data_IF_358167447859
#
_entry.id   IF_358167447859
#
_cell.length_a   1.000
_cell.length_b   1.000
_cell.length_c   1.000
_cell.angle_alpha   90.00
_cell.angle_beta   90.00
_cell.angle_gamma   90.00
#
_symmetry.space_group_name_H-M   'P 1'
#
loop_
_entity.id
_entity.type
_entity.pdbx_description
1 polymer ?
#
# COMPACT_ATOMS: atom_id res chain seq x y z
N UNK A 1 11.06 -3.26 9.62
CA UNK A 1 10.29 -3.00 8.72
C UNK A 1 9.11 -3.62 7.87
N UNK A 2 9.18 -4.49 8.03
CA UNK A 2 8.04 -5.77 7.60
C UNK A 2 6.80 -5.75 8.61
N UNK A 3 6.84 -5.08 9.86
CA UNK A 3 5.30 -4.24 10.18
C UNK A 3 5.00 -3.10 9.24
N UNK A 4 6.24 -2.73 9.36
CA UNK A 4 5.99 -1.12 8.78
C UNK A 4 5.05 -1.17 7.31
N UNK A 5 5.77 -2.34 6.77
CA UNK A 5 5.47 -2.31 4.95
C UNK A 5 3.78 -3.02 4.81
N UNK A 6 3.40 -3.94 5.45
CA UNK A 6 2.33 -4.27 5.94
C UNK A 6 1.39 -3.99 6.23
N UNK A 7 1.45 -2.95 7.41
CA UNK A 7 0.45 -1.81 7.67
C UNK A 7 -0.61 -1.14 6.58
N UNK A 8 -1.94 -1.06 6.81
CA UNK A 8 -2.75 -0.73 5.61
C UNK A 8 -3.17 0.68 5.58
N UNK A 9 -2.72 1.22 6.94
CA UNK A 9 -3.20 2.64 6.87
C UNK A 9 -2.21 3.33 7.72
N UNK A 10 -1.05 3.25 6.95
CA UNK A 10 0.55 4.06 7.59
C UNK A 10 0.39 4.23 9.24
N UNK A 11 -0.34 3.64 9.65
CA UNK A 11 -0.13 3.64 11.39
C UNK A 11 0.98 3.41 12.19
N UNK A 12 2.09 2.20 11.52
CA UNK A 12 3.72 2.58 12.07
C UNK A 12 4.23 2.86 11.03
N UNK A 13 5.52 3.70 11.73
CA UNK A 13 6.31 4.23 10.99
C UNK A 13 7.57 4.25 11.86
N UNK A 14 8.88 3.96 10.93
CA UNK A 14 10.03 3.74 11.06
C UNK A 14 11.21 4.62 10.70
N UNK A 15 12.31 5.21 11.58
CA UNK A 15 13.18 6.08 11.17
C UNK A 15 14.44 5.76 11.59
N UNK A 16 15.26 6.20 10.87
CA UNK A 16 17.00 5.86 11.48
C UNK A 16 17.53 7.43 11.64
N UNK A 17 17.84 7.90 12.92
CA UNK A 17 18.05 9.04 13.09
C UNK A 17 19.42 9.24 13.40
N UNK A 18 20.40 10.20 13.03
CA UNK A 18 21.92 10.06 14.04
C UNK A 18 21.64 10.88 15.07
N UNK A 19 22.34 9.73 15.91
CA UNK A 19 22.47 9.81 17.37
C UNK A 19 22.74 11.22 18.32
N UNK A 20 23.57 12.26 17.58
CA UNK A 20 23.82 13.81 17.54
C UNK A 20 22.52 13.88 17.55
N UNK A 21 21.74 13.86 16.65
CA UNK A 21 20.23 15.04 16.38
C UNK A 21 19.15 13.79 17.22
N UNK A 22 19.21 12.75 17.65
CA UNK A 22 18.34 12.73 18.44
C UNK A 22 18.38 12.62 20.13
N UNK A 23 19.90 12.61 20.64
CA UNK A 23 20.05 13.73 21.58
C UNK A 23 19.92 14.75 22.17
N UNK A 24 19.41 15.47 21.37
CA UNK A 24 19.20 17.01 20.97
C UNK A 24 17.88 17.38 21.12
N UNK A 25 16.99 16.29 20.33
CA UNK A 25 15.90 16.42 20.37
C UNK A 25 15.02 15.80 21.67
N UNK A 26 15.68 14.75 22.14
CA UNK A 26 15.34 13.90 23.69
C UNK A 26 15.59 15.54 24.72
N UNK A 27 16.90 15.83 24.55
CA UNK A 27 16.81 17.00 25.63
C UNK A 27 15.81 18.21 25.61
N UNK A 28 15.05 18.43 24.36
CA UNK A 28 14.00 19.43 24.58
C UNK A 28 12.61 19.05 24.90
N UNK A 29 12.70 17.80 25.19
CA UNK A 29 11.12 16.99 25.56
C UNK A 29 11.35 17.74 27.08
N UNK A 30 10.14 18.09 27.73
CA UNK A 30 10.11 18.45 29.12
C UNK A 30 10.19 16.99 29.82
N UNK A 31 10.43 17.00 31.09
CA UNK A 31 11.68 16.47 32.30
C UNK A 31 10.10 15.58 32.80
N UNK A 32 10.09 14.36 32.61
CA UNK A 32 8.70 13.64 32.93
C UNK A 32 8.96 12.18 32.58
N UNK A 33 8.03 11.18 33.09
CA UNK A 33 7.89 9.75 32.43
C UNK A 33 8.13 9.42 31.33
N UNK A 34 7.39 10.14 30.20
CA UNK A 34 7.31 10.23 29.06
C UNK A 34 8.92 9.98 28.37
N UNK A 35 9.71 10.91 28.76
CA UNK A 35 10.84 11.46 28.09
C UNK A 35 11.32 10.16 28.30
N UNK A 36 11.71 9.42 29.67
CA UNK A 36 12.25 8.31 29.82
C UNK A 36 11.86 7.01 28.69
N UNK A 37 10.60 7.28 28.55
CA UNK A 37 10.11 5.47 28.19
C UNK A 37 10.37 6.02 26.48
N UNK A 38 10.05 7.27 26.10
CA UNK A 38 10.50 7.55 24.32
C UNK A 38 11.84 7.30 23.97
N UNK A 39 12.99 7.60 24.72
CA UNK A 39 14.60 7.51 24.73
C UNK A 39 14.89 5.70 24.58
N UNK A 40 13.92 5.09 25.78
CA UNK A 40 13.66 3.39 25.12
C UNK A 40 13.15 3.09 24.09
N UNK A 41 12.88 4.25 23.36
CA UNK A 41 12.15 3.11 22.14
C UNK A 41 13.25 2.99 20.86
N UNK A 42 14.39 3.60 20.98
CA UNK A 42 15.41 3.75 20.34
C UNK A 42 16.68 2.35 20.67
N UNK A 43 16.87 1.32 19.19
CA UNK A 43 17.55 0.53 19.27
C UNK A 43 18.65 0.48 18.31
N UNK A 44 19.87 0.17 19.06
CA UNK A 44 21.18 0.03 18.39
C UNK A 44 21.24 -1.16 17.27
N UNK A 45 20.96 -1.06 15.71
CA UNK A 45 20.81 -1.64 15.21
C UNK A 45 21.67 -2.33 14.63
N UNK A 46 22.53 -3.57 13.87
CA UNK A 46 23.93 -3.56 13.05
C UNK A 46 23.91 -2.92 11.66
N UNK A 47 22.89 -2.64 11.25
CA UNK A 47 22.69 -2.00 10.01
C UNK A 47 22.68 0.06 10.49
N UNK A 48 22.14 0.47 11.53
CA UNK A 48 22.21 2.00 11.43
C UNK A 48 23.51 2.30 12.25
N UNK A 49 23.79 1.17 13.13
CA UNK A 49 24.87 1.95 14.60
C UNK A 49 25.80 1.16 14.19
N UNK A 50 25.95 -0.29 14.32
CA UNK A 50 27.76 -1.07 13.82
C UNK A 50 27.97 -1.05 12.86
N UNK A 51 27.54 -0.75 11.57
CA UNK A 51 27.69 -0.80 9.89
C UNK A 51 28.81 0.78 10.01
N UNK A 52 28.03 1.81 10.21
CA UNK A 52 28.47 3.23 10.06
C UNK A 52 29.59 3.47 11.05
N UNK A 53 29.33 3.31 12.54
CA UNK A 53 30.43 3.48 13.70
C UNK A 53 32.20 2.48 12.87
N UNK A 54 31.83 1.14 12.16
CA UNK A 54 32.83 0.70 12.06
C UNK A 54 33.56 1.17 10.47
N UNK A 55 32.76 1.85 10.14
CA UNK A 55 33.37 2.91 8.74
C UNK A 55 33.26 4.15 8.90
N UNK A 56 33.28 4.74 10.18
CA UNK A 56 33.94 6.14 10.44
C UNK A 56 32.65 7.09 10.21
N UNK A 57 31.91 6.63 10.44
CA UNK A 57 30.56 7.55 10.26
C UNK A 57 30.20 7.54 11.05
N UNK A 58 29.00 8.52 11.61
CA UNK A 58 27.91 8.78 12.86
C UNK A 58 27.08 7.25 12.76
N UNK A 59 26.90 6.76 13.91
CA UNK A 59 25.81 5.83 14.43
C UNK A 59 24.35 6.73 14.16
N UNK A 60 23.18 5.83 13.86
CA UNK A 60 22.33 6.02 13.62
C UNK A 60 21.33 5.09 14.68
N UNK A 61 20.14 5.80 15.20
CA UNK A 61 19.38 4.55 16.33
C UNK A 61 18.60 4.56 15.32
N UNK A 62 17.78 3.39 15.74
CA UNK A 62 16.17 2.77 14.59
C UNK A 62 15.34 2.42 15.82
N UNK A 63 14.05 3.57 15.33
CA UNK A 63 12.71 4.06 16.43
C UNK A 63 11.29 3.25 15.33
N UNK A 64 10.66 2.80 15.81
CA UNK A 64 9.16 2.22 15.24
C UNK A 64 7.80 3.02 16.10
N UNK A 65 7.47 3.42 15.66
CA UNK A 65 6.17 4.64 16.52
C UNK A 65 5.05 4.32 15.45
N UNK A 66 3.76 4.12 16.72
CA UNK A 66 2.70 3.94 16.40
C UNK A 66 1.96 5.10 16.03
N UNK A 67 1.30 5.70 15.10
CA UNK A 67 0.26 6.95 14.74
C UNK A 67 -1.08 6.06 15.61
N UNK A 68 -1.58 6.49 17.03
CA UNK A 68 -2.61 6.01 17.24
C UNK A 68 -3.42 6.74 16.77
N UNK A 69 -3.91 7.53 16.15
CA UNK A 69 -5.22 8.22 15.33
C UNK A 69 -5.26 7.52 14.55
N UNK A 70 -4.38 7.07 13.60
CA UNK A 70 -4.37 6.09 12.09
C UNK A 70 -4.76 4.61 12.20
N UNK A 71 -4.28 3.96 13.63
CA UNK A 71 -3.73 2.88 13.79
C UNK A 71 -5.80 2.15 13.92
N UNK A 72 -6.23 0.86 13.27
CA UNK A 72 -7.75 0.81 13.63
C UNK A 72 -7.49 -0.83 14.51
N UNK A 73 -5.78 -1.09 14.43
CA UNK A 73 -6.20 -2.33 15.48
C UNK A 73 -6.17 -3.76 14.92
N UNK A 74 -5.88 -4.33 13.63
CA UNK A 74 -5.93 -4.79 12.82
C UNK A 74 -4.74 -6.13 13.24
N UNK A 75 -4.08 -5.63 14.24
CA UNK A 75 -2.86 -6.42 14.21
C UNK A 75 -2.04 -7.22 13.43
N UNK A 76 -2.33 -7.05 12.07
CA UNK A 76 -0.96 -7.13 10.99
C UNK A 76 0.25 -7.18 11.43
N UNK A 77 0.53 -6.01 11.88
CA UNK A 77 1.98 -5.61 12.26
C UNK A 77 2.78 -5.94 13.38
N UNK A 78 1.67 -7.17 14.22
CA UNK A 78 2.21 -7.82 15.45
C UNK A 78 2.38 -9.31 14.51
N UNK A 79 1.32 -9.63 13.59
CA UNK A 79 1.57 -11.28 13.33
C UNK A 79 2.71 -11.41 12.62
N UNK A 80 3.28 -9.78 11.84
CA UNK A 80 4.44 -9.74 10.68
C UNK A 80 6.04 -9.71 11.57
N UNK A 81 5.37 -9.39 13.03
CA UNK A 81 6.39 -9.38 14.01
C UNK A 81 7.12 -10.82 13.99
N UNK A 82 6.39 -11.51 13.80
CA UNK A 82 5.99 -13.20 14.41
C UNK A 82 7.06 -13.26 15.78
N UNK A 83 7.96 -14.50 15.99
CA UNK A 83 8.64 -14.92 16.80
C UNK A 83 9.96 -13.24 17.71
N UNK A 84 9.76 -12.38 17.03
CA UNK A 84 10.47 -11.21 17.09
C UNK A 84 9.94 -10.60 18.66
N UNK A 85 8.88 -10.83 19.28
CA UNK A 85 8.50 -10.28 20.29
C UNK A 85 8.32 -8.30 20.34
N UNK A 86 9.01 -7.97 19.11
CA UNK A 86 9.09 -6.18 19.41
C UNK A 86 7.83 -5.46 19.22
N UNK A 87 6.41 -6.15 19.04
CA UNK A 87 5.33 -5.55 19.15
C UNK A 87 4.41 -6.31 19.89
N UNK A 88 3.72 -5.89 20.27
CA UNK A 88 2.47 -6.44 21.14
C UNK A 88 0.81 -5.81 21.42
N UNK A 89 -0.42 -5.97 21.21
CA UNK A 89 -1.33 -5.54 21.26
C UNK A 89 -1.96 -4.52 22.31
N UNK A 90 -2.02 -3.90 22.55
CA UNK A 90 -2.46 -2.81 23.81
C UNK A 90 -3.53 -2.17 23.56
N UNK A 91 -4.52 -2.31 24.79
CA UNK A 91 -6.01 -1.73 24.30
C UNK A 91 -5.65 0.09 24.32
N UNK A 92 -6.81 0.32 23.47
CA UNK A 92 -6.65 1.71 23.22
C UNK A 92 -7.80 2.32 24.48
N UNK A 93 -7.33 3.65 25.63
CA UNK A 93 -8.22 3.93 26.49
C UNK A 93 -7.99 5.51 26.48
N UNK A 94 -8.33 6.31 27.58
CA UNK A 94 -7.96 7.47 27.14
C UNK A 94 -6.18 7.97 27.82
N UNK A 95 -5.92 6.96 29.21
CA UNK A 95 -4.54 6.96 28.91
C UNK A 95 -3.29 6.69 28.31
N UNK A 96 -3.80 5.94 27.35
CA UNK A 96 -2.92 5.52 26.16
C UNK A 96 -2.73 6.01 24.93
N UNK A 97 -4.09 6.15 24.47
CA UNK A 97 -3.81 7.59 23.37
C UNK A 97 -3.58 9.00 23.63
N UNK A 98 -3.19 9.38 24.42
CA UNK A 98 -2.16 10.75 24.78
C UNK A 98 -0.57 10.42 24.62
N UNK A 99 -0.50 9.00 25.25
CA UNK A 99 0.63 8.73 24.97
C UNK A 99 1.37 8.42 23.87
N UNK A 100 0.60 7.74 22.97
CA UNK A 100 1.22 7.18 22.06
C UNK A 100 1.25 8.80 20.94
N UNK A 101 0.59 9.76 21.40
CA UNK A 101 0.39 10.83 20.52
C UNK A 101 1.39 11.23 20.60
N UNK A 102 1.59 11.77 21.80
CA UNK A 102 2.57 12.77 22.24
C UNK A 102 4.24 11.65 21.77
N UNK A 103 4.39 10.66 21.64
CA UNK A 103 5.31 9.90 21.05
C UNK A 103 5.36 9.76 19.69
N UNK A 104 4.32 10.21 19.64
CA UNK A 104 4.37 10.20 17.68
C UNK A 104 4.08 11.62 17.04
N UNK A 105 3.82 12.65 18.12
CA UNK A 105 4.34 13.83 17.55
C UNK A 105 6.26 14.30 18.08
N UNK A 106 6.57 13.41 18.75
CA UNK A 106 8.43 13.15 19.22
C UNK A 106 8.91 12.82 17.58
N UNK A 107 8.23 12.21 17.03
CA UNK A 107 8.83 10.88 16.18
C UNK A 107 8.67 11.92 15.04
N UNK A 108 7.11 12.69 14.47
CA UNK A 108 7.20 13.62 13.44
C UNK A 108 8.26 15.06 13.72
N UNK A 109 8.45 15.43 15.04
CA UNK A 109 9.82 16.08 15.48
C UNK A 109 11.34 16.18 14.68
N UNK A 110 11.57 14.52 14.78
CA UNK A 110 12.91 14.63 14.33
C UNK A 110 13.41 14.51 12.76
N UNK A 111 12.55 15.07 11.81
CA UNK A 111 12.52 15.46 10.75
C UNK A 111 13.01 14.22 10.14
N UNK A 112 13.26 14.15 8.42
CA UNK A 112 13.65 12.85 7.94
C UNK A 112 14.74 11.70 8.42
N UNK A 113 14.82 11.03 7.38
CA UNK A 113 15.40 9.73 8.00
C UNK A 113 16.90 10.20 7.06
N UNK A 114 18.21 10.22 7.27
CA UNK A 114 19.25 11.11 6.40
C UNK A 114 19.15 9.47 5.13
N UNK A 115 19.99 10.05 4.11
CA UNK A 115 19.44 9.17 2.79
C UNK A 115 20.71 8.48 2.88
N UNK A 116 21.71 8.45 3.71
CA UNK A 116 22.95 8.13 3.48
C UNK A 116 22.85 6.47 4.98
N UNK A 117 21.98 6.39 5.40
CA UNK A 117 20.78 5.26 6.27
C UNK A 117 20.12 4.67 5.17
N UNK A 118 19.41 5.05 4.60
CA UNK A 118 18.61 4.45 2.97
C UNK A 118 19.15 3.39 2.08
N UNK A 119 19.08 2.14 2.09
CA UNK A 119 20.02 1.43 1.15
C UNK A 119 19.03 1.03 0.14
N UNK A 120 18.83 1.65 -0.86
CA UNK A 120 18.11 1.19 -2.21
C UNK A 120 18.30 -0.68 -2.65
N UNK A 121 18.91 -0.89 -2.03
CA UNK A 121 19.47 -2.54 -2.61
C UNK A 121 18.07 -3.42 -1.67
N UNK A 122 18.11 -3.05 -0.53
CA UNK A 122 17.22 -3.34 0.66
C UNK A 122 15.79 -2.33 0.36
N UNK A 123 14.62 -2.92 -0.75
CA UNK A 123 13.45 -2.53 -1.17
C UNK A 123 12.79 -2.00 0.63
N UNK A 124 12.57 -2.35 1.36
CA UNK A 124 12.18 -2.36 2.67
C UNK A 124 12.10 -0.39 3.26
N UNK A 125 13.85 -0.87 3.02
CA UNK A 125 13.97 1.07 3.43
C UNK A 125 13.55 2.01 2.72
N UNK A 126 12.42 1.47 1.44
CA UNK A 126 11.83 2.82 0.85
C UNK A 126 11.01 3.65 1.81
N UNK A 127 10.89 2.57 3.09
CA UNK A 127 9.20 3.07 4.04
C UNK A 127 9.85 4.05 4.92
N UNK A 128 11.58 4.26 5.09
CA UNK A 128 11.86 5.10 5.78
C UNK A 128 12.53 6.56 5.04
N UNK A 129 11.75 6.91 4.18
CA UNK A 129 11.90 7.82 2.96
C UNK A 129 10.55 8.75 3.34
N UNK A 130 10.52 9.40 3.57
CA UNK A 130 9.51 10.38 3.65
C UNK A 130 8.66 10.76 2.70
N UNK A 131 9.29 11.47 1.38
CA UNK A 131 8.81 11.27 0.56
C UNK A 131 8.07 9.94 -0.28
N UNK A 132 8.52 8.64 -0.03
CA UNK A 132 7.70 7.40 -0.37
C UNK A 132 6.49 7.46 0.16
N UNK A 133 6.32 8.13 1.40
CA UNK A 133 5.06 8.05 2.61
C UNK A 133 4.03 8.67 1.75
N UNK A 134 3.35 8.27 0.58
CA UNK A 134 2.56 9.59 -0.92
C UNK A 134 1.12 8.65 0.04
N UNK A 135 0.77 7.44 1.11
CA UNK A 135 -0.62 7.01 0.76
C UNK A 135 -0.45 7.76 2.75
N UNK A 136 -1.51 8.59 3.23
CA UNK A 136 -1.73 9.02 4.58
C UNK A 136 -2.14 8.26 5.80
N UNK A 137 -2.61 7.03 5.04
CA UNK A 137 -3.61 5.93 5.94
C UNK A 137 -4.98 6.67 6.41
N UNK A 138 -5.46 6.27 7.22
CA UNK A 138 -6.82 6.73 7.92
C UNK A 138 -8.10 6.39 7.14
N UNK A 139 -8.13 5.77 6.30
CA UNK A 139 -9.28 6.19 5.38
C UNK A 139 -10.10 5.21 5.93
N UNK A 140 -11.42 5.31 5.07
CA UNK A 140 -12.53 4.26 5.40
C UNK A 140 -12.71 2.71 5.40
N UNK A 141 -11.43 2.07 5.35
CA UNK A 141 -11.36 1.23 4.81
C UNK A 141 -11.36 0.13 5.74
N UNK A 142 -11.98 -0.88 5.84
CA UNK A 142 -11.58 -2.17 6.98
C UNK A 142 -10.37 -2.13 7.62
N UNK A 143 -10.77 -2.81 8.77
CA UNK A 143 -9.48 -3.22 9.65
C UNK A 143 -8.65 -4.31 9.02
N UNK A 144 -7.34 -4.38 8.78
CA UNK A 144 -6.74 -5.06 7.62
C UNK A 144 -6.77 -5.44 6.00
N UNK A 145 -7.34 -3.92 5.92
CA UNK A 145 -7.50 -4.07 4.54
C UNK A 145 -6.35 -4.40 3.55
N UNK A 146 -6.76 -5.33 2.62
CA UNK A 146 -5.31 -5.79 2.13
C UNK A 146 -5.58 -4.80 0.27
N UNK A 147 -6.26 -4.40 -0.33
CA UNK A 147 -6.48 -3.39 -0.70
C UNK A 147 -5.19 -2.35 -0.61
N UNK A 148 -5.74 -1.74 0.77
CA UNK A 148 -4.61 -0.18 1.75
C UNK A 148 -3.88 -0.89 1.83
N UNK A 149 -3.27 -2.02 1.83
CA UNK A 149 -1.48 -2.43 1.74
C UNK A 149 -1.20 -2.07 0.61
N UNK A 150 -1.86 -2.66 -0.72
CA UNK A 150 -1.01 -2.37 -2.03
C UNK A 150 -0.91 -1.48 -2.79
N UNK A 151 -1.98 -0.75 -2.55
CA UNK A 151 -2.09 1.04 -2.45
C UNK A 151 -0.75 1.67 -2.07
N UNK A 152 -1.07 1.45 -0.83
CA UNK A 152 0.28 1.81 0.16
C UNK A 152 1.87 1.91 -0.83
N UNK A 153 2.03 0.12 -1.09
CA UNK A 153 3.08 -0.19 -1.37
C UNK A 153 3.42 0.27 -2.87
N UNK A 154 2.20 0.27 -3.19
CA UNK A 154 2.90 0.74 -4.75
C UNK A 154 3.08 2.19 -5.00
N UNK A 155 2.62 2.63 -4.04
CA UNK A 155 3.01 3.94 -3.80
C UNK A 155 4.46 4.52 -2.88
N UNK A 156 4.43 3.75 -2.32
CA UNK A 156 5.96 3.83 -1.90
C UNK A 156 6.87 3.64 -2.62
N UNK A 157 6.86 2.24 -3.63
CA UNK A 157 7.38 1.88 -4.81
C UNK A 157 7.89 3.04 -6.01
N UNK A 158 6.67 3.69 -6.14
CA UNK A 158 6.68 4.86 -7.33
C UNK A 158 7.00 6.06 -7.05
N UNK A 159 6.95 6.65 -5.90
CA UNK A 159 6.92 7.65 -5.21
C UNK A 159 8.10 8.09 -4.42
N UNK A 160 9.20 6.82 -4.41
CA UNK A 160 10.72 6.28 -3.90
C UNK A 160 11.71 6.84 -5.09
N UNK A 161 10.93 6.01 -6.39
CA UNK A 161 12.12 6.05 -7.85
C UNK A 161 11.87 7.73 -8.38
N UNK A 162 10.11 7.79 -9.01
CA UNK A 162 10.00 9.08 -9.55
C UNK A 162 9.30 10.10 -9.04
N UNK A 163 9.31 10.87 -7.55
CA UNK A 163 8.50 11.41 -7.17
C UNK A 163 7.26 11.91 -6.79
N UNK A 164 6.57 12.37 -6.17
CA UNK A 164 4.88 12.53 -5.85
C UNK A 164 4.24 13.19 -7.43
N UNK A 165 5.52 14.44 -7.72
CA UNK A 165 4.95 15.34 -8.90
C UNK A 165 4.77 14.39 -10.24
N UNK A 166 5.35 13.34 -10.14
CA UNK A 166 5.45 12.22 -11.10
C UNK A 166 4.54 11.10 -11.43
N UNK A 167 3.61 11.27 -10.38
CA UNK A 167 2.47 10.12 -10.50
C UNK A 167 0.85 10.50 -10.30
N UNK A 168 0.26 9.95 -11.04
CA UNK A 168 -1.50 9.90 -11.11
C UNK A 168 -2.03 8.99 -10.91
N UNK A 169 -2.92 8.91 -10.96
CA UNK A 169 -4.08 7.60 -10.45
C UNK A 169 -5.41 8.12 -11.41
N UNK A 170 -5.73 7.26 -11.68
CA UNK A 170 -7.19 7.33 -12.26
C UNK A 170 -7.99 5.85 -11.81
N UNK A 171 -8.84 6.09 -11.06
CA UNK A 171 -9.45 5.22 -9.88
C UNK A 171 -10.86 4.46 -10.59
N UNK A 172 -11.38 2.72 -10.67
CA UNK A 172 -12.47 2.58 -10.98
C UNK A 172 -13.36 2.80 -9.79
N UNK A 173 -14.80 2.40 -9.63
CA UNK A 173 -15.83 2.34 -8.95
C UNK A 173 -15.40 1.13 -8.22
N UNK A 174 -15.33 1.20 -6.35
CA UNK A 174 -15.27 0.28 -6.01
C UNK A 174 -14.73 0.32 -4.92
N UNK A 175 -13.91 -0.65 -3.58
CA UNK A 175 -13.42 -0.57 -2.17
C UNK A 175 -12.79 0.88 -2.25
N UNK A 176 -11.33 0.38 -3.42
CA UNK A 176 -10.65 1.71 -3.19
C UNK A 176 -10.91 3.76 -3.31
N UNK A 177 -12.45 3.49 -4.38
CA UNK A 177 -12.80 4.57 -4.25
C UNK A 177 -13.54 5.07 -3.06
N UNK A 178 -14.58 4.23 -2.75
CA UNK A 178 -15.41 4.42 -0.93
C UNK A 178 -14.42 4.50 0.09
N UNK A 179 -13.10 4.08 0.29
CA UNK A 179 -12.51 4.48 1.39
C UNK A 179 -11.69 5.87 1.05
N UNK A 180 -11.17 5.49 -0.08
CA UNK A 180 -10.08 6.95 -0.39
C UNK A 180 -10.76 7.97 -1.08
N UNK A 181 -12.36 8.14 -1.20
CA UNK A 181 -12.89 9.38 -1.48
C UNK A 181 -14.14 9.54 -1.13
N UNK A 182 -14.10 9.12 0.32
CA UNK A 182 -14.99 10.22 1.26
C UNK A 182 -14.39 11.75 1.79
N UNK A 183 -15.60 12.22 1.32
CA UNK A 183 -15.60 14.27 1.36
C UNK A 183 -15.45 14.43 2.24
N UNK A 184 -14.87 15.31 3.01
CA UNK A 184 -13.69 15.86 2.62
C UNK A 184 -12.48 15.33 2.63
N UNK A 185 -12.61 14.21 2.47
CA UNK A 185 -11.35 13.33 2.94
C UNK A 185 -10.77 12.76 1.83
N UNK A 186 -9.68 12.32 1.45
CA UNK A 186 -8.54 11.31 0.65
C UNK A 186 -7.01 11.34 1.59
N UNK A 187 -6.87 9.59 1.14
CA UNK A 187 -5.64 9.52 1.45
C UNK A 187 -4.27 9.36 0.97
N UNK A 188 -5.08 9.65 -0.36
CA UNK A 188 -3.37 10.04 -1.72
C UNK A 188 -2.89 11.29 -1.48
N UNK A 189 -1.20 11.54 -1.51
CA UNK A 189 -1.03 12.84 -1.68
C UNK A 189 -0.46 12.95 -3.44
N UNK A 190 -0.93 12.18 -3.99
CA UNK A 190 -0.78 12.26 -5.69
C UNK A 190 -2.26 12.31 -6.18
N UNK A 191 -2.03 13.58 -7.50
CA UNK A 191 -3.16 13.23 -8.28
C UNK A 191 -3.50 12.52 -8.44
N UNK A 192 -5.36 12.16 -7.98
CA UNK A 192 -6.34 11.14 -8.25
C UNK A 192 -7.41 11.75 -8.46
N UNK A 193 -8.21 11.05 -9.20
CA UNK A 193 -9.54 11.11 -9.65
C UNK A 193 -10.40 9.68 -9.70
N UNK A 194 -11.15 9.50 -9.89
CA UNK A 194 -12.18 8.89 -10.49
C UNK A 194 -13.59 9.25 -11.35
N UNK A 195 -13.52 8.16 -12.49
CA UNK A 195 -14.53 8.53 -13.06
C UNK A 195 -16.50 7.90 -12.92
N UNK A 196 -16.44 6.98 -13.32
CA UNK A 196 -17.12 5.32 -13.11
C UNK A 196 -16.32 3.98 -13.15
N UNK A 197 -17.67 3.35 -12.43
CA UNK A 197 -16.60 1.91 -12.70
C UNK A 197 -16.31 0.72 -13.81
N UNK A 198 -17.04 1.37 -14.75
CA UNK A 198 -16.51 0.69 -16.05
C UNK A 198 -15.54 1.21 -16.70
N UNK A 199 -15.20 2.45 -16.78
CA UNK A 199 -14.68 3.10 -18.14
C UNK A 199 -13.42 3.79 -17.31
N UNK A 200 -12.59 3.28 -16.40
CA UNK A 200 -11.35 3.91 -15.67
C UNK A 200 -10.37 3.53 -16.69
N UNK A 201 -9.55 2.71 -17.64
CA UNK A 201 -9.01 2.46 -18.51
C UNK A 201 -9.02 3.13 -19.68
N UNK A 202 -10.18 3.95 -20.27
CA UNK A 202 -10.88 4.70 -20.80
C UNK A 202 -10.11 6.38 -20.56
N UNK A 203 -10.99 6.79 -19.04
CA UNK A 203 -10.69 7.93 -18.38
C UNK A 203 -8.99 7.83 -18.64
N UNK A 204 -8.56 7.28 -18.00
CA UNK A 204 -6.91 6.74 -18.17
C UNK A 204 -6.34 7.48 -19.30
N UNK A 205 -6.88 6.48 -20.48
CA UNK A 205 -6.27 6.77 -22.19
C UNK A 205 -6.23 8.59 -22.29
N UNK A 206 -7.38 9.12 -21.86
CA UNK A 206 -7.45 10.59 -22.10
C UNK A 206 -6.76 11.15 -21.36
N UNK A 207 -6.69 11.04 -20.39
CA UNK A 207 -5.43 11.51 -19.18
C UNK A 207 -4.14 11.19 -20.01
N UNK A 208 -3.55 10.56 -20.31
CA UNK A 208 -2.35 10.38 -21.08
C UNK A 208 -2.11 10.74 -22.18
N UNK A 209 -3.08 11.11 -23.35
CA UNK A 209 -3.19 11.55 -24.63
C UNK A 209 -2.95 13.31 -23.73
N UNK A 210 -3.68 13.59 -22.93
CA UNK A 210 -3.56 15.31 -22.68
C UNK A 210 -2.06 15.80 -21.71
N UNK A 211 -1.49 14.20 -20.90
CA UNK A 211 0.19 13.82 -21.04
C UNK A 211 1.53 14.53 -21.44
N UNK A 212 1.08 13.60 -22.46
CA UNK A 212 1.90 13.52 -24.04
C UNK A 212 1.75 14.91 -24.44
N UNK A 213 0.42 14.87 -24.28
CA UNK A 213 0.63 16.91 -25.53
C UNK A 213 1.34 18.13 -24.58
N UNK A 214 0.86 17.88 -23.09
CA UNK A 214 2.40 18.46 -22.63
C UNK A 214 3.53 18.21 -22.21
N UNK A 215 3.95 17.22 -22.82
CA UNK A 215 5.68 16.60 -22.67
C UNK A 215 5.70 16.37 -21.33
N UNK A 216 4.78 15.08 -20.56
CA UNK A 216 5.00 14.59 -19.71
C UNK A 216 4.90 12.92 -19.74
N UNK A 217 5.72 12.36 -20.57
CA UNK A 217 5.54 11.07 -21.33
C UNK A 217 6.24 10.04 -20.21
N UNK A 218 7.01 10.71 -19.48
CA UNK A 218 7.97 10.04 -18.60
C UNK A 218 7.21 10.07 -16.78
N UNK A 219 5.78 11.03 -16.98
CA UNK A 219 4.95 10.69 -15.67
C UNK A 219 4.45 9.39 -16.01
N UNK A 220 4.18 8.54 -14.52
CA UNK A 220 3.54 7.35 -13.99
C UNK A 220 2.23 7.64 -13.88
N UNK A 221 1.17 6.66 -14.46
CA UNK A 221 0.12 7.09 -14.30
C UNK A 221 -0.37 5.61 -14.34
N UNK A 222 -1.03 5.51 -13.28
CA UNK A 222 -2.24 4.31 -12.69
C UNK A 222 -3.40 4.07 -13.19
N UNK A 223 -3.87 3.25 -13.69
CA UNK A 223 -5.34 2.80 -12.99
C UNK A 223 -5.64 1.95 -12.44
N UNK A 224 -6.25 2.04 -11.46
CA UNK A 224 -6.58 1.21 -10.00
C UNK A 224 -8.07 0.77 -10.44
N UNK A 225 -8.45 -0.35 -9.85
CA UNK A 225 -9.55 -0.92 -9.52
C UNK A 225 -9.52 -2.57 -9.13
N UNK A 226 -11.11 -2.62 -8.55
CA UNK A 226 -11.16 -4.01 -7.41
C UNK A 226 -11.20 -4.94 -8.76
N UNK A 227 -11.18 -6.62 -8.71
CA UNK A 227 -11.69 -7.64 -9.89
C UNK A 227 -13.04 -7.05 -10.70
N UNK A 228 -13.98 -6.79 -9.88
CA UNK A 228 -14.93 -6.57 -10.84
C UNK A 228 -15.17 -5.28 -11.40
N UNK A 229 -14.28 -4.71 -11.53
CA UNK A 229 -14.16 -3.39 -12.73
C UNK A 229 -13.07 -4.04 -13.36
N UNK A 230 -11.85 -4.36 -13.17
CA UNK A 230 -10.67 -4.98 -14.10
C UNK A 230 -11.37 -5.80 -14.67
N UNK A 231 -11.89 -7.06 -14.45
CA UNK A 231 -12.17 -8.32 -14.70
C UNK A 231 -13.54 -8.79 -15.47
N UNK A 232 -14.29 -7.99 -14.97
CA UNK A 232 -15.67 -7.91 -15.22
C UNK A 232 -16.19 -6.88 -16.47
N UNK A 233 -17.02 -5.26 -15.93
CA UNK A 233 -17.95 -4.04 -16.36
C UNK A 233 -16.53 -3.78 -17.30
N UNK A 234 -15.36 -3.14 -16.86
CA UNK A 234 -14.23 -2.59 -17.40
C UNK A 234 -13.54 -3.43 -18.13
N UNK A 235 -13.80 -4.62 -18.37
CA UNK A 235 -12.64 -5.50 -19.06
C UNK A 235 -12.68 -4.99 -20.38
N UNK A 236 -13.67 -4.79 -21.13
CA UNK A 236 -13.38 -4.67 -22.70
C UNK A 236 -12.32 -3.17 -22.72
N UNK A 237 -12.95 -2.08 -22.06
CA UNK A 237 -12.18 -0.79 -22.03
C UNK A 237 -10.72 -1.29 -21.54
N UNK A 238 -10.34 -1.80 -20.60
CA UNK A 238 -8.67 -2.16 -20.22
C UNK A 238 -8.37 -3.05 -21.37
N UNK A 239 -8.90 -4.11 -22.37
CA UNK A 239 -8.42 -4.91 -23.20
C UNK A 239 -8.01 -3.80 -23.96
N UNK A 240 -9.06 -2.75 -24.75
CA UNK A 240 -8.58 -1.85 -25.66
C UNK A 240 -7.46 -0.83 -25.24
N UNK A 241 -7.40 -0.20 -23.82
CA UNK A 241 -6.09 0.17 -23.24
C UNK A 241 -4.99 -0.26 -24.10
N UNK A 242 -5.28 -1.99 -23.42
CA UNK A 242 -3.81 -2.52 -23.51
C UNK A 242 -3.37 -3.10 -24.69
N UNK A 243 -3.96 -2.81 -25.69
CA UNK A 243 -3.93 -2.77 -27.49
C UNK A 243 -3.37 -1.64 -28.35
N UNK A 244 -3.77 -0.85 -26.95
CA UNK A 244 -3.67 0.46 -27.71
C UNK A 244 -1.88 1.12 -27.50
N UNK A 245 -1.24 0.28 -26.81
CA UNK A 245 0.42 0.49 -26.86
C UNK A 245 0.76 1.86 -25.81
N UNK A 246 -0.44 2.41 -25.22
CA UNK A 246 0.14 3.73 -24.56
C UNK A 246 0.20 3.04 -22.68
N UNK A 247 1.43 4.11 -22.75
CA UNK A 247 2.41 3.63 -21.19
C UNK A 247 1.52 3.91 -20.12
N UNK A 248 0.78 3.03 -19.59
CA UNK A 248 -0.54 2.95 -18.37
C UNK A 248 0.06 2.05 -17.83
N UNK A 249 0.06 2.21 -16.67
CA UNK A 249 0.03 1.15 -15.58
C UNK A 249 -1.40 0.39 -15.24
N UNK A 250 -1.83 -0.91 -15.01
CA UNK A 250 -3.00 -1.14 -14.61
C UNK A 250 -2.33 -1.55 -12.94
N UNK A 251 -3.46 -1.27 -11.67
CA UNK A 251 -2.79 -2.19 -10.48
C UNK A 251 -4.48 -3.23 -10.44
N UNK A 252 -4.67 -4.19 -10.49
CA UNK A 252 -5.70 -4.67 -10.32
C UNK A 252 -5.93 -5.03 -8.68
N UNK A 253 -6.93 -4.60 -7.57
CA UNK A 253 -6.91 -5.16 -6.70
C UNK A 253 -7.97 -6.46 -6.65
N UNK A 254 -7.10 -7.58 -6.54
CA UNK A 254 -8.15 -8.79 -6.83
C UNK A 254 -8.66 -9.41 -5.54
N UNK A 255 -9.77 -8.96 -4.99
CA UNK A 255 -10.59 -9.76 -3.82
C UNK A 255 -10.98 -10.73 -4.32
N UNK A 256 -11.35 -11.07 -5.66
CA UNK A 256 -12.13 -12.67 -5.99
C UNK A 256 -13.55 -12.26 -5.42
N UNK A 257 -13.96 -10.67 -5.42
CA UNK A 257 -15.68 -10.61 -5.08
C UNK A 257 -16.20 -9.22 -5.33
N UNK A 258 -16.98 -9.02 -5.24
CA UNK A 258 -17.26 -7.73 -5.53
C UNK A 258 -17.39 -6.74 -3.83
N UNK A 259 -16.49 -6.98 -3.51
CA UNK A 259 -16.63 -6.16 -2.05
C UNK A 259 -17.09 -5.39 -1.29
N UNK A 260 -17.28 -3.93 -2.24
CA UNK A 260 -18.21 -3.07 -2.05
C UNK A 260 -18.93 -3.16 -2.24
N UNK A 261 -20.15 -3.68 -2.77
CA UNK A 261 -21.37 -4.41 -3.13
C UNK A 261 -21.63 -5.09 -2.29
N UNK A 262 -21.05 -5.81 -1.04
CA UNK A 262 -21.27 -7.04 -0.16
C UNK A 262 -21.29 -8.27 -0.79
N UNK A 263 -20.44 -8.57 -1.71
CA UNK A 263 -19.61 -9.86 -1.98
C UNK A 263 -20.66 -10.54 -2.70
N UNK A 264 -20.82 -9.81 -3.98
CA UNK A 264 -20.98 -10.59 -5.41
C UNK A 264 -20.20 -11.34 -6.00
N UNK A 265 -20.38 -12.84 -6.64
CA UNK A 265 -19.80 -13.46 -7.07
C UNK A 265 -19.03 -12.30 -8.64
N UNK A 266 -17.73 -12.23 -8.55
CA UNK A 266 -17.15 -11.60 -10.13
C UNK A 266 -16.56 -13.35 -10.76
N UNK A 267 -16.30 -12.50 -12.24
CA UNK A 267 -15.27 -13.89 -12.60
C UNK A 267 -14.03 -13.75 -12.39
N UNK A 268 -12.95 -13.56 -11.30
CA UNK A 268 -12.34 -13.58 -10.79
C UNK A 268 -12.56 -14.39 -9.31
N UNK A 269 -13.92 -15.18 -9.35
CA UNK A 269 -13.71 -15.79 -8.25
C UNK A 269 -14.15 -17.13 -8.16
N UNK A 270 -13.91 -18.12 -7.59
CA UNK A 270 -13.22 -19.52 -7.79
C UNK A 270 -14.27 -20.26 -7.73
N UNK A 271 -14.00 -21.49 -8.57
CA UNK A 271 -15.02 -22.82 -8.25
C UNK A 271 -15.15 -22.75 -7.06
N UNK A 272 -16.65 -22.93 -6.89
CA UNK A 272 -16.73 -23.51 -5.55
C UNK A 272 -17.32 -22.34 -4.53
N UNK A 273 -16.79 -21.57 -4.74
CA UNK A 273 -16.71 -19.99 -3.57
C UNK A 273 -18.13 -19.71 -3.69
N UNK A 274 -18.67 -19.46 -2.30
CA UNK A 274 -19.64 -19.12 -1.81
C UNK A 274 -19.59 -17.56 -2.20
N UNK A 275 -20.73 -16.69 -2.72
CA UNK A 275 -20.77 -15.42 -2.88
C UNK A 275 -22.54 -15.38 -2.98
N UNK A 276 -22.79 -13.62 -3.32
CA UNK A 276 -23.88 -13.41 -3.34
C UNK A 276 -23.63 -13.54 -5.44
N UNK A 277 -24.68 -14.27 -5.75
CA UNK A 277 -25.19 -14.77 -6.64
C UNK A 277 -24.78 -16.42 -7.36
N UNK A 278 -23.95 -16.80 -6.18
CA UNK A 278 -23.44 -18.36 -6.42
C UNK A 278 -24.09 -18.90 -4.51
N UNK A 279 -24.89 -18.68 -3.86
CA UNK A 279 -24.46 -19.23 -3.11
C UNK A 279 -24.44 -20.78 -3.04
N UNK A 280 -23.89 -21.47 -1.82
CA UNK A 280 -24.18 -22.59 -1.70
C UNK A 280 -25.61 -23.09 -1.10
N UNK A 281 -26.09 -23.30 -1.63
CA UNK A 281 -27.07 -24.19 -1.18
C UNK A 281 -27.66 -25.40 -1.66
N UNK A 282 -28.59 -26.26 -1.58
CA UNK A 282 -29.13 -27.36 -2.14
C UNK A 282 -28.53 -28.15 -3.45
N UNK A 283 -28.80 -27.30 -4.41
CA UNK A 283 -29.04 -27.36 -5.35
C UNK A 283 -27.84 -26.97 -6.19
N UNK A 284 -27.33 -26.04 -5.79
CA UNK A 284 -26.03 -25.15 -6.20
C UNK A 284 -24.78 -24.78 -5.05
N UNK A 285 -23.89 -25.48 -5.51
CA UNK A 285 -22.37 -25.91 -4.59
C UNK A 285 -21.53 -24.78 -4.67
N UNK A 286 -22.48 -23.24 -4.91
CA UNK A 286 -21.06 -22.30 -5.08
C UNK A 286 -20.67 -21.98 -7.10
N UNK A 287 -19.94 -20.89 -6.94
CA UNK A 287 -19.75 -20.58 -8.79
C UNK A 287 -19.62 -22.02 -9.32
N UNK A 288 -19.91 -22.03 -10.32
CA UNK A 288 -20.22 -22.93 -11.53
C UNK A 288 -18.89 -22.92 -12.69
N UNK A 289 -18.74 -21.58 -13.01
CA UNK A 289 -18.09 -21.26 -13.94
C UNK A 289 -16.62 -21.30 -13.55
N UNK A 290 -15.18 -21.52 -14.38
CA UNK A 290 -14.14 -21.35 -13.89
C UNK A 290 -13.42 -19.72 -13.60
N UNK A 291 -12.84 -19.53 -13.24
CA UNK A 291 -12.07 -18.17 -13.18
C UNK A 291 -12.03 -17.32 -13.70
N UNK A 292 -11.30 -16.44 -14.18
CA UNK A 292 -11.13 -15.66 -15.54
C UNK A 292 -9.72 -15.46 -15.01
N UNK A 293 -8.30 -16.31 -15.80
CA UNK A 293 -7.23 -16.01 -15.55
C UNK A 293 -6.70 -14.69 -16.25
N UNK A 294 -6.82 -13.83 -15.41
CA UNK A 294 -7.09 -12.19 -15.86
C UNK A 294 -5.28 -11.96 -16.56
N UNK A 295 -3.91 -12.59 -15.96
CA UNK A 295 -2.82 -12.07 -15.87
C UNK A 295 -3.01 -13.13 -17.56
N UNK A 296 -3.46 -14.35 -17.62
CA UNK A 296 -2.80 -15.08 -19.09
C UNK A 296 -3.92 -14.00 -20.44
N UNK A 297 -4.97 -13.93 -20.02
CA UNK A 297 -5.39 -12.66 -21.32
C UNK A 297 -4.70 -11.68 -21.35
N UNK A 298 -3.94 -10.69 -20.34
CA UNK A 298 -3.57 -9.82 -20.70
C UNK A 298 -1.93 -10.09 -21.18
N UNK A 299 -1.50 -10.98 -21.02
CA UNK A 299 -0.41 -12.03 -21.94
C UNK A 299 -0.06 -11.89 -23.22
N UNK A 300 -2.19 -12.26 -23.69
CA UNK A 300 -2.31 -12.75 -24.93
C UNK A 300 -2.56 -11.01 -26.11
N UNK A 301 -2.42 -10.07 -25.41
CA UNK A 301 -2.62 -8.79 -26.01
C UNK A 301 -1.11 -8.74 -26.55
N UNK A 302 -0.37 -7.61 -27.78
CA UNK A 302 1.19 -7.66 -28.09
C UNK A 302 1.90 -6.66 -27.40
N UNK A 303 2.82 -6.81 -26.79
CA UNK A 303 3.62 -5.47 -26.01
C UNK A 303 3.24 -5.41 -24.33
N UNK A 304 2.57 -6.27 -23.72
CA UNK A 304 2.24 -6.04 -22.42
C UNK A 304 2.88 -6.40 -21.54
N UNK A 305 3.20 -5.66 -20.67
CA UNK A 305 4.16 -6.44 -19.17
C UNK A 305 3.16 -6.94 -17.86
N UNK A 306 3.06 -8.26 -17.87
CA UNK A 306 1.96 -8.89 -16.77
C UNK A 306 2.81 -9.36 -15.67
N UNK A 307 2.48 -9.05 -14.30
CA UNK A 307 2.92 -9.76 -13.38
C UNK A 307 1.57 -10.01 -12.82
N UNK A 308 1.91 -10.94 -11.41
CA UNK A 308 0.75 -11.57 -10.38
C UNK A 308 1.49 -11.33 -9.30
N UNK A 309 1.17 -10.89 -7.98
CA UNK A 309 2.19 -10.79 -6.74
C UNK A 309 1.04 -10.90 -5.53
N UNK A 310 1.16 -10.71 -4.14
CA UNK A 310 0.78 -10.60 -2.89
C UNK A 310 1.26 -9.31 -2.30
N UNK A 311 1.19 -8.60 -1.30
CA UNK A 311 1.94 -7.66 -0.42
C UNK A 311 2.67 -8.88 0.41
N UNK A 312 2.40 -10.11 0.45
CA UNK A 312 3.21 -10.86 1.73
C UNK A 312 4.24 -11.20 0.80
N UNK A 313 4.23 -11.38 -0.45
CA UNK A 313 5.23 -11.50 -0.96
C UNK A 313 6.16 -10.07 -1.56
N UNK A 314 6.79 -9.17 -0.13
CA UNK A 314 6.87 -7.86 -0.77
C UNK A 314 8.01 -7.21 -1.87
N UNK A 315 9.19 -8.39 -1.31
CA UNK A 315 9.99 -8.19 -2.45
C UNK A 315 9.50 -8.21 -3.88
N UNK A 316 9.27 -9.20 -4.78
CA UNK A 316 8.36 -9.40 -5.64
C UNK A 316 7.43 -8.51 -6.15
N UNK A 317 6.51 -8.02 -4.89
CA UNK A 317 5.49 -6.99 -5.10
C UNK A 317 6.38 -5.69 -5.59
N UNK A 318 7.41 -5.11 -5.17
CA UNK A 318 7.94 -4.47 -5.25
C UNK A 318 8.97 -3.83 -6.63
N UNK A 319 9.46 -5.01 -6.74
CA UNK A 319 10.12 -5.43 -8.31
C UNK A 319 9.17 -5.32 -9.31
N UNK A 320 7.95 -5.86 -9.20
CA UNK A 320 6.94 -5.75 -10.04
C UNK A 320 6.03 -4.80 -10.37
N UNK A 321 5.97 -3.96 -8.85
CA UNK A 321 5.61 -2.16 -9.41
C UNK A 321 6.80 -1.48 -10.34
N UNK A 322 8.06 -1.39 -9.64
CA UNK A 322 9.63 -0.76 -10.42
C UNK A 322 9.53 -1.51 -11.70
N UNK A 323 9.29 -2.82 -12.34
CA UNK A 323 9.84 -2.66 -13.66
C UNK A 323 7.91 -2.90 -14.01
N UNK A 324 6.78 -2.77 -14.16
CA UNK A 324 5.58 -1.78 -14.52
C UNK A 324 5.78 -0.53 -14.69
N UNK A 325 6.65 0.58 -14.11
CA UNK A 325 6.74 1.99 -14.30
C UNK A 325 8.19 1.87 -15.19
N UNK A 326 9.04 1.11 -15.00
CA UNK A 326 10.26 1.11 -16.43
C UNK A 326 9.76 0.06 -17.27
N UNK A 327 8.50 0.00 -17.44
CA UNK A 327 8.77 -1.07 -18.91
C UNK A 327 7.42 0.54 -20.02
N UNK A 328 8.17 0.76 -21.17
CA UNK A 328 8.02 1.99 -21.66
C UNK A 328 6.70 1.40 -22.77
N UNK A 329 5.65 1.03 -21.74
CA UNK A 329 4.54 0.28 -22.39
C UNK A 329 3.10 0.04 -21.53
N UNK A 330 2.38 -0.41 -22.01
CA UNK A 330 0.86 -0.90 -20.84
C UNK A 330 1.19 -2.15 -19.98
N UNK A 331 1.43 -1.50 -18.84
CA UNK A 331 1.63 -2.72 -17.50
C UNK A 331 0.66 -2.73 -17.06
N UNK A 332 0.47 -4.41 -16.60
CA UNK A 332 -0.58 -5.16 -15.79
C UNK A 332 0.24 -5.83 -14.35
N UNK A 333 -0.71 -5.44 -13.02
CA UNK A 333 -0.45 -6.05 -12.05
C UNK A 333 -1.52 -6.23 -11.65
N UNK A 334 -1.78 -7.79 -11.08
CA UNK A 334 -2.83 -8.52 -10.46
C UNK A 334 -2.20 -8.45 -9.08
N UNK A 335 -2.75 -8.45 -8.12
CA UNK A 335 -2.77 -8.12 -7.07
C UNK A 335 -3.58 -8.82 -5.66
N UNK A 336 -3.01 -10.44 -5.52
CA UNK A 336 -4.51 -10.98 -4.67
C UNK A 336 -4.29 -9.57 -3.24
N UNK A 337 -5.94 -9.51 -2.87
CA UNK A 337 -6.13 -8.93 -1.87
C UNK A 337 -6.98 -9.13 -1.02
N UNK A 338 -6.76 -9.14 0.48
CA UNK A 338 -7.37 -10.04 1.09
C UNK A 338 -8.61 -8.85 1.77
N UNK A 339 -9.92 -9.54 1.84
CA UNK A 339 -11.25 -8.66 1.99
C UNK A 339 -11.95 -9.76 3.38
N UNK A 340 -11.13 -8.63 4.55
CA UNK A 340 -11.90 -9.46 6.01
C UNK A 340 -13.53 -9.98 5.58
N UNK A 341 -14.34 -9.58 5.45
CA UNK A 341 -15.91 -9.66 5.52
C UNK A 341 -16.19 -10.91 3.95
N UNK A 342 -15.71 -10.84 3.34
CA UNK A 342 -15.85 -11.59 2.10
C UNK A 342 -15.09 -12.70 2.08
N UNK A 343 -13.87 -12.54 2.69
CA UNK A 343 -13.38 -13.92 2.93
C UNK A 343 -13.24 -15.02 3.98
N UNK A 344 -13.97 -14.16 4.96
CA UNK A 344 -14.58 -14.58 6.49
C UNK A 344 -12.71 -14.64 6.72
N UNK A 345 -12.12 -14.16 7.01
CA UNK A 345 -10.38 -14.06 7.61
C UNK A 345 -10.57 -13.49 8.85
N UNK A 346 -9.73 -13.75 9.53
CA UNK A 346 -9.80 -12.24 10.77
C UNK A 346 -8.66 -11.13 10.50
N UNK A 347 -8.83 -9.91 11.14
CA UNK A 347 -8.55 -8.47 10.45
C UNK A 347 -6.66 -8.73 10.82
N UNK A 348 -6.01 -10.08 11.48
CA UNK A 348 -4.67 -9.73 11.27
C UNK A 348 -4.20 -10.84 9.68
N UNK A 349 -4.90 -11.29 9.57
CA UNK A 349 -4.57 -12.36 8.65
C UNK A 349 -4.91 -12.25 6.98
N UNK A 350 -4.01 -10.74 6.45
CA UNK A 350 -4.15 -9.94 5.19
C UNK A 350 -3.34 -10.20 4.29
#
# INVERSE_FOLDING_TARGET
MECVTQCPDTAILGKAIPESRLNETVEKLESGEIKGWISEQWADTNKFSKVPEKQGKEPAKFGIFIDPTKCKGCAECVDACGDHEALTMITKIDDTIPKYQEAFDFFTSLGDTPSEYINERVLVDMMLASDSLLYTGGAGSCMGCGEGSALRMMLAATGFVYGKESIGIVAATGCNTVYGSTYPYNPFLVPWTNSLFENVSADAMGVRSRWNQMGWQDKKLWCIGGDGAMVDIGFQSMSRMLASGMDINVLILDTQVYSNTGGQTSTASYVGQDAKMSMVGKEIGGKIERRKEIGNLCMMHPDVFVAQTTCAHTNHFYKAIMAANEYPGPAVINVFTTCQPEHGVADDMA
#
